data_IF_371468190286
#
_entry.id   IF_371468190286
#
_cell.length_a   1.000
_cell.length_b   1.000
_cell.length_c   1.000
_cell.angle_alpha   90.00
_cell.angle_beta   90.00
_cell.angle_gamma   90.00
#
_symmetry.space_group_name_H-M   'P 1'
#
loop_
_entity.id
_entity.type
_entity.pdbx_description
1 polymer ?
#
# COMPACT_ATOMS: atom_id res chain seq x y z
N UNK A 1 -0.59 -5.10 -0.41
CA UNK A 1 0.00 -7.01 -0.84
C UNK A 1 1.46 -6.14 0.35
N UNK A 2 1.81 -7.17 1.20
CA UNK A 2 2.43 -6.68 2.23
C UNK A 2 3.79 -7.65 2.15
N UNK A 3 5.53 -7.10 2.26
CA UNK A 3 6.17 -7.93 2.19
C UNK A 3 8.11 -7.48 2.97
N UNK A 4 7.78 -8.16 4.38
CA UNK A 4 8.67 -7.92 5.34
C UNK A 4 10.01 -8.83 5.28
N UNK A 5 10.43 -7.95 4.74
CA UNK A 5 12.03 -8.79 4.80
C UNK A 5 12.53 -9.77 3.99
N UNK A 6 13.56 -10.90 4.10
CA UNK A 6 13.81 -11.84 4.01
C UNK A 6 14.99 -12.15 3.80
N UNK A 7 15.22 -13.92 2.75
CA UNK A 7 16.87 -14.18 2.53
C UNK A 7 17.11 -13.83 1.16
N UNK A 8 17.88 -12.20 0.77
CA UNK A 8 18.33 -12.15 -0.64
C UNK A 8 19.29 -13.26 -1.29
N UNK A 9 19.31 -12.78 -2.45
CA UNK A 9 20.61 -14.12 -3.05
C UNK A 9 21.90 -13.90 -2.88
N UNK A 10 22.21 -13.05 -1.74
CA UNK A 10 23.56 -12.82 -1.08
C UNK A 10 23.39 -13.00 0.85
N UNK A 11 21.98 -13.18 1.47
CA UNK A 11 21.86 -13.38 2.22
C UNK A 11 21.77 -11.67 2.96
N UNK A 12 21.87 -10.80 2.57
CA UNK A 12 21.63 -9.27 2.84
C UNK A 12 20.24 -9.11 2.94
N UNK A 13 19.95 -9.24 4.08
CA UNK A 13 18.31 -8.83 4.89
C UNK A 13 18.85 -7.34 4.89
N UNK A 14 17.41 -6.83 4.34
CA UNK A 14 16.38 -5.32 4.26
C UNK A 14 16.13 -4.84 5.47
N UNK A 15 15.74 -5.43 6.29
CA UNK A 15 14.98 -5.26 7.57
C UNK A 15 13.88 -3.73 6.90
N UNK A 16 13.66 -4.01 5.78
CA UNK A 16 12.54 -3.29 4.92
C UNK A 16 11.15 -3.61 4.96
N UNK A 17 10.10 -2.77 4.73
CA UNK A 17 8.71 -3.19 4.45
C UNK A 17 8.41 -2.77 3.40
N UNK A 18 8.29 -3.54 2.70
CA UNK A 18 8.04 -3.61 0.91
C UNK A 18 6.06 -3.35 0.79
N UNK A 19 5.30 -2.74 -0.15
CA UNK A 19 3.88 -2.65 -0.13
C UNK A 19 4.11 -3.11 -1.44
N UNK A 20 3.13 -3.78 -2.35
CA UNK A 20 2.98 -3.71 -3.77
C UNK A 20 1.19 -3.39 -3.40
N UNK A 21 0.80 -2.38 -4.31
CA UNK A 21 -0.21 -1.48 -5.08
C UNK A 21 -0.78 -2.60 -5.90
N UNK A 22 -1.52 -3.23 -6.01
CA UNK A 22 -2.10 -4.04 -6.87
C UNK A 22 -2.94 -3.03 -8.06
N UNK A 23 -3.64 -1.94 -7.95
CA UNK A 23 -4.31 -1.31 -8.33
C UNK A 23 -3.37 -0.36 -9.63
N UNK A 24 -2.32 -0.15 -9.54
CA UNK A 24 -1.73 0.83 -10.20
C UNK A 24 0.32 -0.20 -9.99
N UNK A 25 -0.23 -1.25 -9.94
CA UNK A 25 1.18 -2.55 -10.07
C UNK A 25 2.15 -2.01 -9.80
N UNK A 26 2.46 -0.77 -8.58
CA UNK A 26 3.64 -0.39 -7.81
C UNK A 26 4.22 -0.54 -7.07
N UNK A 27 5.23 -1.06 -6.60
CA UNK A 27 6.11 -1.57 -5.36
C UNK A 27 6.56 -0.14 -4.83
N UNK A 28 5.98 -0.06 -3.73
CA UNK A 28 7.09 0.68 -2.41
C UNK A 28 7.11 0.35 -1.08
N UNK A 29 8.60 1.35 -1.55
CA UNK A 29 10.09 0.79 0.27
C UNK A 29 9.03 1.92 1.18
N UNK A 30 9.05 1.31 2.57
CA UNK A 30 8.02 2.24 3.60
C UNK A 30 9.70 2.27 4.58
N UNK A 31 9.97 3.56 4.04
CA UNK A 31 11.37 3.70 5.42
C UNK A 31 10.86 4.90 6.32
N UNK A 32 11.21 4.41 7.77
CA UNK A 32 11.20 5.02 9.02
C UNK A 32 9.98 4.82 9.00
N UNK A 33 9.38 3.34 9.93
CA UNK A 33 8.24 3.28 9.73
C UNK A 33 7.80 2.64 11.58
N UNK A 34 8.85 3.66 12.61
CA UNK A 34 8.53 3.66 13.80
C UNK A 34 10.09 2.34 14.01
N UNK A 35 10.09 1.62 15.10
CA UNK A 35 10.93 0.73 15.67
C UNK A 35 11.00 0.01 14.75
N UNK A 36 12.03 -0.72 14.19
CA UNK A 36 11.92 -1.42 13.04
C UNK A 36 11.88 -3.08 13.36
N UNK A 37 11.63 -4.04 12.87
CA UNK A 37 11.94 -5.10 13.50
C UNK A 37 13.30 -5.36 13.16
N UNK A 38 13.80 -6.23 14.00
CA UNK A 38 14.99 -6.82 13.36
C UNK A 38 14.91 -7.64 12.14
N UNK A 39 16.27 -7.83 11.49
CA UNK A 39 16.47 -8.49 10.03
C UNK A 39 16.05 -10.27 10.50
N UNK A 40 14.89 -10.49 10.28
CA UNK A 40 14.34 -11.98 10.12
C UNK A 40 14.14 -12.65 9.29
N UNK A 41 14.44 -14.02 9.11
CA UNK A 41 13.56 -15.12 8.42
C UNK A 41 12.72 -15.93 9.24
N UNK A 42 12.14 -16.83 8.28
CA UNK A 42 11.25 -17.86 8.79
C UNK A 42 9.83 -17.11 9.63
N UNK A 43 9.68 -15.79 10.22
CA UNK A 43 8.08 -15.03 10.73
C UNK A 43 7.20 -15.27 9.79
N UNK A 44 6.05 -15.07 10.68
CA UNK A 44 4.80 -14.95 10.18
C UNK A 44 4.49 -13.75 9.93
N UNK A 45 3.80 -13.21 8.84
CA UNK A 45 3.40 -11.56 8.65
C UNK A 45 1.72 -11.75 8.37
N UNK A 46 0.85 -11.18 9.18
CA UNK A 46 -0.40 -11.27 8.84
C UNK A 46 -1.46 -9.63 9.07
N UNK A 47 -1.83 -9.50 8.13
CA UNK A 47 -2.58 -8.14 7.92
C UNK A 47 -3.72 -8.25 8.21
N UNK A 48 -4.47 -7.45 8.84
CA UNK A 48 -6.26 -7.23 9.52
C UNK A 48 -6.12 -5.67 9.85
N UNK A 49 -7.50 -5.15 8.58
CA UNK A 49 -7.48 -3.93 8.44
C UNK A 49 -6.51 -2.95 8.29
N UNK A 50 -6.37 -2.05 9.18
CA UNK A 50 -4.95 -1.13 8.65
C UNK A 50 -4.05 -1.40 9.45
N UNK A 51 -3.82 -2.56 10.01
CA UNK A 51 -2.37 -3.60 10.70
C UNK A 51 -1.86 -4.42 10.07
N UNK A 52 -0.66 -4.01 9.83
CA UNK A 52 0.48 -5.64 9.67
C UNK A 52 1.38 -5.78 11.03
N UNK A 53 1.18 -7.13 11.38
CA UNK A 53 1.11 -7.70 12.32
C UNK A 53 2.47 -8.82 11.91
N UNK A 54 3.94 -8.98 12.70
CA UNK A 54 5.00 -9.46 12.62
C UNK A 54 4.69 -10.07 13.86
N UNK A 55 4.90 -11.78 13.20
CA UNK A 55 5.44 -12.73 14.82
C UNK A 55 6.75 -13.75 14.25
N UNK A 56 6.99 -13.63 15.50
CA UNK A 56 8.57 -14.72 15.51
C UNK A 56 8.97 -14.35 14.54
N UNK A 57 10.05 -15.45 13.96
CA UNK A 57 10.89 -15.61 13.33
C UNK A 57 12.50 -15.09 14.07
N UNK A 58 13.79 -15.81 13.33
CA UNK A 58 15.26 -15.71 13.75
C UNK A 58 15.79 -14.79 13.28
N UNK A 59 16.39 -13.53 14.25
CA UNK A 59 17.59 -13.07 13.87
C UNK A 59 18.82 -13.86 13.67
N UNK A 60 19.12 -14.52 12.48
CA UNK A 60 20.83 -14.81 11.91
C UNK A 60 21.63 -13.95 12.41
N UNK A 61 21.59 -12.57 11.90
CA UNK A 61 22.76 -11.60 12.57
C UNK A 61 23.59 -11.09 13.84
N UNK A 62 22.71 -11.66 14.53
CA UNK A 62 23.44 -11.27 16.19
C UNK A 62 23.53 -10.32 16.87
N UNK A 63 23.45 -9.25 15.43
CA UNK A 63 24.38 -7.74 15.72
C UNK A 63 23.24 -7.10 16.77
N UNK A 64 21.49 -7.45 16.03
CA UNK A 64 20.28 -6.87 16.87
C UNK A 64 19.01 -7.90 17.42
N UNK A 65 19.50 -8.46 18.09
CA UNK A 65 18.01 -9.27 18.75
C UNK A 65 17.33 -8.81 18.94
N UNK A 66 15.74 -8.55 18.84
CA UNK A 66 14.25 -8.44 19.54
C UNK A 66 14.27 -9.83 20.38
N UNK A 67 13.85 -9.24 21.80
CA UNK A 67 12.78 -10.60 22.59
C UNK A 67 12.49 -11.32 21.32
N UNK A 68 12.63 -12.86 21.18
CA UNK A 68 11.64 -13.74 20.75
C UNK A 68 10.17 -13.50 21.03
N UNK A 69 9.93 -13.18 22.33
CA UNK A 69 8.46 -12.95 22.40
C UNK A 69 8.01 -11.54 21.59
N UNK A 70 8.61 -10.94 20.92
CA UNK A 70 8.18 -9.42 20.74
C UNK A 70 7.10 -9.41 19.19
N UNK A 71 5.94 -9.15 19.45
CA UNK A 71 5.27 -8.76 18.09
C UNK A 71 5.38 -7.14 17.93
N UNK A 72 5.43 -7.40 16.84
CA UNK A 72 5.71 -5.97 16.26
C UNK A 72 4.09 -5.73 15.66
N UNK A 73 3.66 -4.28 15.51
CA UNK A 73 2.77 -3.94 15.18
C UNK A 73 2.78 -2.70 14.22
N UNK A 74 2.81 -2.74 12.81
CA UNK A 74 2.58 -1.50 12.08
C UNK A 74 0.95 -1.29 11.90
N UNK A 75 0.84 0.10 12.26
CA UNK A 75 -0.43 0.78 11.90
C UNK A 75 0.04 1.50 9.67
N UNK A 76 -1.11 0.74 9.51
CA UNK A 76 -0.92 1.46 7.55
C UNK A 76 -1.30 2.35 7.21
N UNK A 77 -2.22 3.01 8.30
CA UNK A 77 -3.03 4.22 7.73
C UNK A 77 -2.03 5.27 8.00
N UNK A 78 -1.00 5.29 8.86
CA UNK A 78 0.17 6.37 9.02
C UNK A 78 0.83 6.00 7.22
N UNK A 79 1.14 4.74 6.76
CA UNK A 79 2.15 4.51 5.73
C UNK A 79 1.60 5.97 4.84
N UNK A 80 2.92 7.25 4.16
CA UNK A 80 2.12 7.82 3.28
C UNK A 80 2.51 7.21 1.97
N UNK A 81 1.86 7.03 1.12
CA UNK A 81 2.07 6.58 -0.34
C UNK A 81 3.16 7.71 -0.87
N UNK A 82 3.70 7.91 -1.42
CA UNK A 82 4.55 9.16 -2.42
C UNK A 82 3.37 9.37 -3.54
N UNK A 83 3.09 10.31 -3.59
CA UNK A 83 2.00 10.92 -4.86
C UNK A 83 2.85 10.90 -5.68
N UNK A 84 2.88 10.33 -6.68
CA UNK A 84 3.39 10.06 -8.42
C UNK A 84 3.35 11.81 -8.92
N UNK A 85 4.93 12.70 -9.41
CA UNK A 85 4.56 13.95 -10.01
C UNK A 85 3.79 14.68 -10.27
N UNK A 86 3.44 13.14 -11.40
CA UNK A 86 2.13 13.49 -12.44
C UNK A 86 0.36 13.64 -12.15
N UNK A 87 0.54 13.68 -10.41
CA UNK A 87 -1.17 13.58 -9.96
C UNK A 87 -0.73 15.28 -9.48
N UNK A 88 -0.02 16.30 -10.02
CA UNK A 88 0.01 17.62 -9.80
C UNK A 88 -0.40 18.75 -10.99
N UNK A 89 -0.88 18.33 -12.14
CA UNK A 89 -1.31 18.50 -13.16
C UNK A 89 -2.55 18.84 -13.60
N UNK A 90 -4.00 18.34 -12.60
CA UNK A 90 -5.18 18.41 -13.40
C UNK A 90 -6.17 19.14 -12.26
N UNK A 91 -6.26 20.28 -12.03
CA UNK A 91 -7.67 20.59 -10.92
C UNK A 91 -8.67 19.83 -11.02
N UNK A 92 -8.59 19.60 -9.31
CA UNK A 92 -9.57 18.81 -9.32
C UNK A 92 -11.41 19.67 -9.57
N UNK A 93 -12.14 19.26 -10.97
CA UNK A 93 -13.17 19.46 -10.99
C UNK A 93 -14.13 18.45 -10.60
N UNK A 94 -13.76 17.93 -8.99
CA UNK A 94 -15.12 17.07 -8.45
C UNK A 94 -15.83 17.81 -7.79
N UNK A 95 -16.74 17.89 -8.59
CA UNK A 95 -18.17 18.42 -8.20
C UNK A 95 -19.35 18.47 -9.39
N UNK A 96 -19.30 18.92 -10.54
CA UNK A 96 -20.27 19.28 -11.03
C UNK A 96 -19.85 17.89 -12.72
N UNK A 97 -18.98 17.28 -12.62
CA UNK A 97 -19.32 16.13 -13.68
C UNK A 97 -19.76 15.33 -14.16
N UNK A 98 -20.45 14.77 -13.04
CA UNK A 98 -21.40 13.77 -12.60
C UNK A 98 -22.76 14.28 -13.16
N UNK A 99 -23.36 14.76 -12.61
CA UNK A 99 -24.29 15.84 -13.24
C UNK A 99 -24.72 15.90 -14.69
N UNK A 100 -23.95 16.79 -15.55
CA UNK A 100 -23.83 16.73 -17.28
C UNK A 100 -23.49 15.47 -17.49
N UNK A 101 -23.30 14.23 -17.45
CA UNK A 101 -24.01 12.99 -17.83
C UNK A 101 -24.74 12.53 -17.99
N UNK A 102 -25.75 12.75 -17.22
CA UNK A 102 -26.92 12.07 -17.03
C UNK A 102 -27.97 13.02 -17.54
N UNK A 103 -27.61 14.23 -17.92
CA UNK A 103 -28.25 15.23 -18.52
C UNK A 103 -27.98 14.74 -20.00
N UNK A 104 -27.01 15.02 -20.82
CA UNK A 104 -26.64 14.20 -21.82
C UNK A 104 -27.44 13.15 -22.74
N UNK A 105 -27.64 12.26 -21.27
CA UNK A 105 -28.18 11.12 -21.91
C UNK A 105 -29.48 11.06 -22.00
N UNK A 106 -30.13 11.77 -21.24
CA UNK A 106 -31.55 12.16 -21.01
C UNK A 106 -32.19 12.80 -22.49
N UNK A 107 -31.16 14.04 -22.89
CA UNK A 107 -31.32 14.78 -23.66
C UNK A 107 -31.32 13.94 -25.30
N UNK A 108 -30.18 12.84 -24.95
CA UNK A 108 -29.77 11.89 -26.24
C UNK A 108 -30.81 11.14 -26.71
N UNK A 109 -31.64 10.10 -25.45
CA UNK A 109 -32.80 9.49 -25.49
C UNK A 109 -34.25 10.39 -26.19
N UNK A 110 -34.52 11.40 -25.56
CA UNK A 110 -35.90 11.92 -25.72
C UNK A 110 -35.54 12.12 -27.39
N UNK A 111 -34.64 12.87 -28.09
CA UNK A 111 -34.12 12.92 -29.58
C UNK A 111 -34.55 11.50 -30.29
N UNK A 112 -34.39 10.60 -29.88
CA UNK A 112 -34.68 9.28 -30.76
C UNK A 112 -36.64 8.88 -30.93
N UNK A 113 -37.09 9.67 -29.95
CA UNK A 113 -38.61 9.22 -29.55
C UNK A 113 -38.82 10.08 -30.77
N UNK A 114 -38.77 11.26 -31.29
CA UNK A 114 -39.66 12.11 -32.04
C UNK A 114 -39.38 12.24 -33.25
N UNK A 115 -38.56 11.25 -34.00
CA UNK A 115 -38.10 10.97 -35.50
C UNK A 115 -39.26 9.97 -35.66
N UNK A 116 -40.58 10.47 -35.90
CA UNK A 116 -41.59 9.75 -37.34
C UNK A 116 -41.32 10.20 -38.41
#
# INVERSE_FOLDING_TARGET
MYVFDGRGVKGKKLGILASFKITNKRWYTQANVGPAPSERSGHGLVSVRSEVVILGGENMSGVRCDDPGTIHILDTSKLQQPVPPDAKQHPQERSGARKRSLEARAKRAEKWKTRK
#
